data_IF_854625695232
#
_entry.id   IF_854625695232
#
_cell.length_a   1.000
_cell.length_b   1.000
_cell.length_c   1.000
_cell.angle_alpha   90.00
_cell.angle_beta   90.00
_cell.angle_gamma   90.00
#
_symmetry.space_group_name_H-M   'P 1'
#
loop_
_entity.id
_entity.type
_entity.pdbx_description
1 polymer ?
#
# COMPACT_ATOMS: atom_id res chain seq x y z
N UNK A 1 15.18 -12.50 -7.44
CA UNK A 1 13.85 -12.07 -7.38
C UNK A 1 12.70 -13.56 -7.16
N UNK A 2 12.24 -13.25 -5.94
CA UNK A 2 11.55 -14.47 -5.54
C UNK A 2 10.29 -14.71 -6.54
N UNK A 3 9.76 -15.87 -6.97
CA UNK A 3 8.71 -16.09 -7.72
C UNK A 3 7.45 -16.05 -6.61
N UNK A 4 6.76 -15.52 -7.25
CA UNK A 4 5.42 -15.29 -6.47
C UNK A 4 4.77 -16.60 -6.99
N UNK A 5 3.79 -17.50 -6.18
CA UNK A 5 3.35 -18.71 -6.49
C UNK A 5 2.40 -18.47 -7.29
N UNK A 6 1.90 -18.74 -8.70
CA UNK A 6 1.00 -18.80 -9.48
C UNK A 6 -0.89 -19.74 -9.20
N UNK A 7 -1.91 -19.25 -8.97
CA UNK A 7 -3.10 -20.14 -8.96
C UNK A 7 -3.17 -21.34 -8.05
N UNK A 8 -2.22 -20.75 -6.76
CA UNK A 8 -1.99 -21.64 -5.84
C UNK A 8 -3.31 -21.75 -4.99
N UNK A 9 -3.92 -22.85 -4.53
CA UNK A 9 -5.60 -23.31 -4.02
C UNK A 9 -4.86 -22.71 -2.66
N UNK A 10 -4.07 -23.18 -1.85
CA UNK A 10 -3.32 -22.66 -0.60
C UNK A 10 -3.69 -21.44 0.10
N UNK A 11 -3.34 -20.55 -1.00
CA UNK A 11 -3.12 -19.04 -1.02
C UNK A 11 -3.68 -18.36 -1.16
N UNK A 12 -4.47 -17.18 -0.76
CA UNK A 12 -5.43 -16.32 -0.96
C UNK A 12 -4.75 -14.76 -1.01
N UNK A 13 -5.15 -14.75 -2.38
CA UNK A 13 -4.84 -13.52 -3.25
C UNK A 13 -5.92 -12.15 -3.04
N UNK A 14 -5.04 -10.96 -2.46
CA UNK A 14 -5.69 -9.48 -2.41
C UNK A 14 -4.41 -8.76 -3.25
N UNK A 15 -5.73 -7.59 -3.87
CA UNK A 15 -4.92 -6.69 -4.77
C UNK A 15 -5.59 -5.25 -4.58
N UNK A 16 -4.70 -4.48 -4.54
CA UNK A 16 -5.25 -2.83 -5.21
C UNK A 16 -6.13 -2.75 -6.33
N UNK A 17 -7.48 -2.40 -6.36
CA UNK A 17 -8.49 -2.29 -7.36
C UNK A 17 -8.11 -1.35 -8.25
N UNK A 18 -6.88 -0.44 -8.10
CA UNK A 18 -6.17 0.33 -9.01
C UNK A 18 -5.30 -0.53 -10.37
N UNK A 19 -5.52 -0.03 -11.54
CA UNK A 19 -5.48 -0.19 -12.58
C UNK A 19 -4.12 -1.11 -12.52
N UNK A 20 -3.15 -0.71 -12.14
CA UNK A 20 -1.40 -1.58 -12.35
C UNK A 20 -1.64 -2.98 -11.49
N UNK A 21 -2.00 -2.40 -10.29
CA UNK A 21 -2.31 -3.36 -9.69
C UNK A 21 -3.00 -4.35 -9.91
N UNK A 22 -4.11 -4.09 -10.04
CA UNK A 22 -5.04 -5.09 -11.04
C UNK A 22 -4.94 -5.79 -12.55
N UNK A 23 -3.98 -5.30 -12.92
CA UNK A 23 -3.72 -6.10 -14.56
C UNK A 23 -1.75 -7.04 -14.04
N UNK A 24 -1.20 -6.94 -13.23
CA UNK A 24 -0.39 -7.59 -12.28
C UNK A 24 -1.22 -8.85 -11.28
N UNK A 25 -2.17 -8.42 -10.96
CA UNK A 25 -3.16 -9.55 -10.06
C UNK A 25 -3.51 -10.42 -10.69
N UNK A 26 -4.37 -10.03 -12.26
CA UNK A 26 -4.81 -11.43 -13.00
C UNK A 26 -3.73 -11.80 -13.55
N UNK A 27 -2.12 -11.73 -13.88
CA UNK A 27 -1.50 -12.74 -14.66
C UNK A 27 -0.93 -13.83 -13.10
N UNK A 28 -1.37 -13.64 -12.05
CA UNK A 28 -0.80 -14.45 -10.84
C UNK A 28 -1.48 -14.91 -10.55
N UNK A 29 -3.43 -14.78 -10.73
CA UNK A 29 -4.17 -15.66 -9.80
C UNK A 29 -6.22 -15.18 -10.78
N UNK A 30 -6.67 -16.50 -11.08
CA UNK A 30 -7.64 -16.20 -11.08
C UNK A 30 -8.79 -15.93 -10.36
N UNK A 31 -8.22 -16.30 -8.94
CA UNK A 31 -9.09 -15.75 -8.26
C UNK A 31 -8.74 -14.57 -6.93
N UNK A 32 -8.98 -13.43 -7.59
CA UNK A 32 -8.19 -12.44 -6.52
C UNK A 32 -9.50 -11.30 -5.84
N UNK A 33 -9.48 -11.21 -4.76
CA UNK A 33 -10.03 -10.39 -3.98
C UNK A 33 -9.54 -8.86 -3.77
N UNK A 34 -10.27 -8.11 -4.62
CA UNK A 34 -10.08 -6.81 -4.71
C UNK A 34 -10.42 -5.69 -3.37
N UNK A 35 -9.58 -5.38 -2.97
CA UNK A 35 -10.10 -4.28 -1.42
C UNK A 35 -9.61 -2.82 -1.80
N UNK A 36 -10.70 -1.92 -1.38
CA UNK A 36 -10.24 -0.51 -2.04
C UNK A 36 -9.02 0.05 -0.83
N UNK A 37 -8.95 -0.71 0.56
CA UNK A 37 -8.13 -0.49 1.73
C UNK A 37 -6.56 -0.87 1.31
N UNK A 38 -6.54 -1.12 0.28
CA UNK A 38 -5.06 -1.73 -0.45
C UNK A 38 -4.50 -0.67 -1.43
N UNK A 39 -5.55 0.34 -2.03
CA UNK A 39 -5.19 1.61 -2.76
C UNK A 39 -3.81 2.76 -1.93
N UNK A 40 -3.33 2.71 -3.50
CA UNK A 40 -2.33 4.39 -2.97
C UNK A 40 -2.74 5.17 -2.48
N UNK A 41 -1.89 6.21 -1.56
CA UNK A 41 -2.19 7.28 -0.88
C UNK A 41 -2.87 8.83 -2.03
N UNK A 42 -4.18 8.73 -1.48
CA UNK A 42 -5.18 9.44 -2.48
C UNK A 42 -4.57 11.19 -2.04
N UNK A 43 -3.83 11.51 -3.02
CA UNK A 43 -2.93 12.88 -3.00
C UNK A 43 -3.99 14.15 -3.57
N UNK A 44 -5.84 14.10 -2.84
CA UNK A 44 -7.20 14.86 -3.55
C UNK A 44 -6.76 15.72 -4.62
N UNK A 45 -6.43 16.71 -4.63
CA UNK A 45 -6.74 17.61 -5.63
C UNK A 45 -5.11 17.58 -6.47
N UNK A 46 -4.33 16.78 -5.93
CA UNK A 46 -2.82 16.99 -6.58
C UNK A 46 -2.30 15.55 -7.58
N UNK A 47 -3.87 15.10 -7.40
CA UNK A 47 -3.31 13.54 -8.59
C UNK A 47 -3.57 14.15 -9.66
N UNK A 48 -3.01 13.53 -10.39
CA UNK A 48 -2.78 13.60 -12.07
C UNK A 48 -2.20 15.22 -12.53
N UNK A 49 -1.98 15.82 -11.09
CA UNK A 49 -1.09 17.35 -11.48
C UNK A 49 0.74 16.58 -11.69
N UNK A 50 1.29 17.91 -12.31
CA UNK A 50 2.57 18.01 -12.28
C UNK A 50 2.94 18.87 -11.23
N UNK A 51 3.83 18.37 -10.46
CA UNK A 51 4.21 18.63 -9.30
C UNK A 51 4.81 20.26 -9.48
N UNK A 52 5.01 20.20 -10.68
CA UNK A 52 5.97 21.71 -10.63
C UNK A 52 5.02 22.86 -10.52
N UNK A 53 3.64 22.54 -10.50
CA UNK A 53 2.30 23.43 -11.26
C UNK A 53 1.75 23.65 -9.45
N UNK A 54 1.82 22.96 -8.60
CA UNK A 54 1.41 22.71 -7.24
C UNK A 54 2.40 23.80 -6.46
N UNK A 55 1.25 24.90 -5.31
CA UNK A 55 2.19 25.55 -4.80
C UNK A 55 3.60 25.29 -3.88
N UNK A 56 4.36 25.96 -4.10
CA UNK A 56 5.53 25.35 -3.77
C UNK A 56 5.64 25.54 -1.62
N UNK A 57 4.83 26.52 -1.43
CA UNK A 57 4.78 26.67 -0.16
C UNK A 57 3.67 25.47 0.35
N UNK A 58 2.87 25.32 -0.13
CA UNK A 58 1.51 23.78 0.02
C UNK A 58 2.95 22.38 -0.17
N UNK A 59 3.51 22.72 -0.59
CA UNK A 59 4.09 21.50 -1.25
C UNK A 59 4.82 20.60 -0.30
N UNK A 60 5.57 21.59 0.28
CA UNK A 60 7.22 22.10 0.87
C UNK A 60 6.54 21.71 2.40
N UNK A 61 5.63 22.18 2.27
CA UNK A 61 4.85 22.19 3.89
C UNK A 61 4.36 20.50 4.47
N UNK A 62 3.53 20.10 3.25
CA UNK A 62 3.36 18.40 2.89
C UNK A 62 4.41 17.62 3.31
N UNK A 63 5.26 18.30 2.42
CA UNK A 63 6.40 16.89 2.38
C UNK A 63 7.08 16.63 3.74
N UNK A 64 7.12 18.10 4.63
CA UNK A 64 7.60 18.15 5.77
C UNK A 64 6.97 17.39 6.77
N UNK A 65 5.34 17.18 6.47
CA UNK A 65 4.46 16.82 7.07
C UNK A 65 3.56 15.67 7.16
N UNK A 66 3.92 15.07 6.01
CA UNK A 66 2.41 14.52 5.01
C UNK A 66 2.53 12.85 5.93
N UNK A 67 3.02 12.74 7.15
CA UNK A 67 2.52 11.55 7.91
C UNK A 67 0.57 12.20 8.32
N UNK A 68 0.97 13.05 9.08
CA UNK A 68 -0.28 13.59 9.93
C UNK A 68 -0.85 14.90 8.67
N UNK A 69 -0.10 15.07 7.79
CA UNK A 69 -1.13 16.11 6.90
C UNK A 69 -1.36 15.64 5.58
N UNK A 70 -2.92 16.14 5.20
CA UNK A 70 -2.87 15.19 3.82
C UNK A 70 -2.23 16.49 2.73
N UNK A 71 -2.73 16.45 1.70
CA UNK A 71 -3.13 17.00 0.73
C UNK A 71 -4.30 17.71 0.19
N UNK A 72 -4.55 18.83 -0.33
CA UNK A 72 -6.04 19.04 -0.14
C UNK A 72 -6.90 18.21 -0.98
N UNK A 73 -7.93 18.12 -0.33
CA UNK A 73 -8.95 17.27 -0.44
C UNK A 73 -8.30 15.30 -0.37
N UNK A 74 -7.03 15.11 -0.25
CA UNK A 74 -6.68 14.14 -0.18
C UNK A 74 -6.68 13.29 1.46
N UNK A 75 -5.88 12.35 1.55
CA UNK A 75 -5.77 11.48 2.58
C UNK A 75 -4.23 11.78 3.23
N UNK A 76 -4.03 11.89 4.29
CA UNK A 76 -2.39 11.51 5.23
C UNK A 76 -2.15 10.50 5.32
N UNK A 77 -0.76 10.38 5.75
CA UNK A 77 -0.16 8.95 5.56
C UNK A 77 -0.89 7.78 6.77
N UNK A 78 -1.07 8.81 7.70
CA UNK A 78 -1.96 8.41 8.68
C UNK A 78 -3.02 7.55 8.52
N UNK A 79 -3.78 8.33 7.66
CA UNK A 79 -5.03 8.24 7.54
C UNK A 79 -5.09 6.34 6.34
N UNK A 80 -4.18 6.36 5.48
CA UNK A 80 -4.24 5.33 4.80
C UNK A 80 -3.15 4.33 6.01
N UNK A 81 -2.06 4.31 6.98
CA UNK A 81 -2.25 2.77 7.69
C UNK A 81 -3.25 2.81 8.68
N UNK A 82 -4.14 4.04 9.02
CA UNK A 82 -5.68 2.95 9.51
C UNK A 82 -6.30 2.27 8.91
N UNK A 83 -6.62 2.36 7.48
CA UNK A 83 -7.40 1.59 6.71
C UNK A 83 -6.47 0.48 6.20
N UNK A 84 -5.26 0.56 6.02
CA UNK A 84 -4.03 -0.85 5.92
C UNK A 84 -3.85 -1.65 6.73
N UNK A 85 -4.10 -1.02 8.16
CA UNK A 85 -3.50 -1.96 9.50
C UNK A 85 -5.00 -2.67 10.06
N UNK A 86 -6.72 -2.28 9.30
CA UNK A 86 -7.94 -2.74 9.41
C UNK A 86 -7.81 -3.60 8.72
N UNK A 87 -7.49 -3.81 7.37
CA UNK A 87 -7.01 -4.71 6.61
C UNK A 87 -6.65 -5.52 7.24
N UNK A 88 -5.19 -5.41 7.71
CA UNK A 88 -4.40 -6.89 7.89
C UNK A 88 -5.60 -7.62 9.22
N UNK A 89 -5.89 -6.91 10.19
CA UNK A 89 -6.55 -7.35 11.46
C UNK A 89 -7.34 -7.86 11.32
N UNK A 90 -8.16 -7.66 9.72
CA UNK A 90 -9.20 -8.60 9.48
C UNK A 90 -8.81 -9.41 8.68
N UNK A 91 -7.75 -9.99 7.58
CA UNK A 91 -7.33 -10.68 7.34
C UNK A 91 -7.06 -11.86 8.21
N UNK A 92 -5.92 -11.56 9.08
CA UNK A 92 -5.60 -11.98 10.28
C UNK A 92 -6.29 -13.02 11.42
N UNK A 93 -7.89 -12.46 11.11
CA UNK A 93 -8.92 -12.99 12.11
C UNK A 93 -9.27 -14.17 11.56
N UNK A 94 -8.90 -15.21 9.99
CA UNK A 94 -9.58 -15.61 9.29
C UNK A 94 -7.76 -17.07 9.38
N UNK A 95 -7.01 -16.48 9.78
CA UNK A 95 -5.93 -17.40 10.24
C UNK A 95 -5.06 -17.91 8.74
N UNK A 96 -4.94 -17.33 7.59
CA UNK A 96 -4.56 -17.99 6.43
C UNK A 96 -3.12 -19.05 6.60
N UNK A 97 -2.52 -19.46 5.93
CA UNK A 97 -1.68 -20.10 6.01
C UNK A 97 -0.29 -18.79 5.30
N UNK A 98 -1.02 -18.47 3.91
CA UNK A 98 -0.12 -17.88 3.18
C UNK A 98 -1.17 -16.73 2.42
N UNK A 99 -1.06 -15.83 2.63
CA UNK A 99 -1.60 -14.29 1.53
C UNK A 99 -0.81 -13.90 0.89
N UNK A 100 -0.98 -13.71 -0.08
CA UNK A 100 -0.33 -12.42 -1.71
C UNK A 100 -1.19 -10.89 -1.35
N UNK A 101 -0.39 -9.83 -1.20
CA UNK A 101 -1.22 -8.61 -1.46
C UNK A 101 -0.48 -8.45 -2.44
N UNK A 102 -1.18 -7.59 -3.50
CA UNK A 102 -0.76 -7.01 -5.00
C UNK A 102 -0.90 -5.33 -4.60
N UNK A 103 0.07 -4.37 -4.23
CA UNK A 103 -0.57 -3.42 -3.60
C UNK A 103 0.40 -2.43 -4.38
N UNK A 104 1.12 -1.06 -3.60
CA UNK A 104 1.69 0.37 -4.17
C UNK A 104 2.57 0.13 -2.75
N UNK A 105 3.61 1.10 -2.88
CA UNK A 105 4.75 1.65 -2.08
C UNK A 105 4.59 1.77 -0.72
N UNK A 106 3.54 2.75 -0.82
CA UNK A 106 2.58 3.34 0.49
C UNK A 106 2.10 2.53 1.74
N UNK A 107 1.62 1.53 0.61
CA UNK A 107 0.63 0.51 1.96
C UNK A 107 1.37 -0.73 2.13
N UNK A 108 2.50 -1.10 1.39
CA UNK A 108 3.75 -1.72 2.34
C UNK A 108 4.32 -1.37 3.17
N UNK A 109 4.68 -0.08 3.11
CA UNK A 109 5.44 0.82 4.02
C UNK A 109 4.89 0.64 5.29
N UNK A 110 3.38 0.92 5.48
CA UNK A 110 2.53 0.99 6.34
C UNK A 110 2.04 -0.75 6.53
N UNK A 111 1.63 -1.52 6.11
CA UNK A 111 1.91 -2.68 6.82
C UNK A 111 3.55 -3.25 7.35
N UNK A 112 4.39 -3.11 6.56
CA UNK A 112 5.84 -3.38 7.34
C UNK A 112 5.58 -2.64 8.57
N UNK A 113 5.62 -1.40 8.92
CA UNK A 113 5.55 -0.51 9.90
C UNK A 113 4.94 -0.97 11.15
N UNK A 114 3.36 -1.72 10.73
CA UNK A 114 2.90 -2.04 11.65
C UNK A 114 3.10 -3.48 12.12
N UNK A 115 3.93 -4.27 11.12
CA UNK A 115 4.32 -5.88 11.56
C UNK A 115 5.15 -5.91 12.45
N UNK A 116 6.18 -4.73 12.23
CA UNK A 116 7.45 -5.25 13.06
C UNK A 116 7.72 -3.99 13.92
N UNK A 117 6.65 -3.16 14.11
CA UNK A 117 6.28 -2.44 14.84
C UNK A 117 7.04 -1.13 15.58
N UNK A 118 7.30 -0.25 13.89
CA UNK A 118 8.57 0.57 13.85
C UNK A 118 7.11 1.79 13.93
N UNK A 119 8.09 3.34 13.51
CA UNK A 119 7.40 4.45 13.59
C UNK A 119 7.18 4.50 11.71
N UNK A 120 5.77 5.13 11.50
CA UNK A 120 5.41 5.18 10.20
C UNK A 120 6.88 6.22 9.63
N UNK A 121 7.48 6.93 10.34
CA UNK A 121 8.56 7.81 9.59
C UNK A 121 9.72 7.22 9.20
N UNK A 122 10.03 6.15 10.14
CA UNK A 122 11.15 5.47 9.73
C UNK A 122 11.19 4.14 8.72
N UNK A 123 9.19 3.95 8.18
CA UNK A 123 9.03 3.40 7.10
C UNK A 123 9.16 3.66 6.20
N UNK A 124 10.20 5.12 6.04
CA UNK A 124 10.62 5.62 4.42
C UNK A 124 11.61 4.94 4.52
N UNK A 125 12.23 4.64 5.02
CA UNK A 125 13.77 3.77 5.23
C UNK A 125 13.77 2.61 4.47
N UNK A 126 12.67 2.09 4.19
CA UNK A 126 12.08 0.25 3.46
C UNK A 126 12.54 0.94 1.81
N UNK A 127 13.48 0.79 1.43
CA UNK A 127 13.72 1.55 -0.34
C UNK A 127 12.40 -0.07 -0.89
N UNK A 128 11.85 0.51 -2.11
CA UNK A 128 10.51 -0.63 -2.33
C UNK A 128 11.23 -0.08 -4.23
N UNK A 129 11.17 -0.95 -4.94
CA UNK A 129 11.03 -1.06 -6.67
C UNK A 129 10.09 -1.68 -6.84
N UNK A 130 9.51 -1.21 -8.15
CA UNK A 130 8.69 -1.73 -8.95
C UNK A 130 8.44 -3.60 -9.00
N UNK A 131 7.73 -4.14 -8.98
CA UNK A 131 8.11 -5.57 -9.09
C UNK A 131 8.75 -6.05 -7.79
N UNK A 132 9.11 -5.67 -6.81
CA UNK A 132 9.83 -6.31 -6.01
C UNK A 132 9.18 -6.53 -5.00
N UNK A 133 8.94 -7.92 -4.48
CA UNK A 133 8.34 -9.15 -3.23
C UNK A 133 8.87 -8.83 -2.35
N UNK A 134 8.30 -8.56 -1.22
CA UNK A 134 8.99 -8.78 0.45
C UNK A 134 8.24 -9.63 0.73
N UNK A 135 8.62 -10.50 1.66
CA UNK A 135 7.94 -11.36 2.73
C UNK A 135 8.03 -11.38 3.94
N UNK A 136 7.16 -11.18 4.62
CA UNK A 136 7.48 -10.70 5.90
C UNK A 136 5.99 -11.92 6.72
N UNK A 137 6.78 -12.02 8.02
CA UNK A 137 6.23 -13.02 8.87
C UNK A 137 4.96 -11.95 9.66
N UNK A 138 3.79 -12.64 10.10
CA UNK A 138 2.84 -11.77 10.83
C UNK A 138 2.68 -12.83 12.11
#
# INVERSE_FOLDING_TARGET
IKEIPVNNTEIIYYSSPLKRCKKLAKKISNNIIFDDRLKELDFGDWELQNWDKINKKELDYWMNNFVNIAATNGESYLDLHARTTDFLLEIAKQKPKKVVIITHAGVIRSLYSFIKKTSLETSFDLKLQYGQVLEINY
#
